data_IF_022988080716
#
_entry.id   IF_022988080716
#
_cell.length_a   1.000
_cell.length_b   1.000
_cell.length_c   1.000
_cell.angle_alpha   90.00
_cell.angle_beta   90.00
_cell.angle_gamma   90.00
#
_symmetry.space_group_name_H-M   'P 1'
#
loop_
_entity.id
_entity.type
_entity.pdbx_description
1 polymer ?
#
# COMPACT_ATOMS: atom_id res chain seq x y z
N UNK A 1 17.97 -7.06 16.94
CA UNK A 1 18.41 -5.86 16.38
C UNK A 1 18.62 -6.81 14.92
N UNK A 2 19.81 -7.46 14.75
CA UNK A 2 20.38 -8.26 13.35
C UNK A 2 19.33 -8.65 13.03
N UNK A 3 18.25 -9.35 13.33
CA UNK A 3 17.64 -10.60 13.13
C UNK A 3 16.43 -10.04 12.16
N UNK A 4 16.30 -8.81 12.75
CA UNK A 4 14.86 -7.72 12.19
C UNK A 4 15.32 -7.13 11.02
N UNK A 5 16.66 -6.60 11.47
CA UNK A 5 17.11 -5.58 9.90
C UNK A 5 17.37 -6.84 8.70
N UNK A 6 17.93 -8.12 9.17
CA UNK A 6 17.86 -9.23 8.35
C UNK A 6 16.43 -9.40 7.47
N UNK A 7 16.03 -9.57 8.09
CA UNK A 7 14.04 -9.78 7.90
C UNK A 7 13.27 -8.49 7.15
N UNK A 8 13.90 -7.25 7.32
CA UNK A 8 13.62 -6.28 6.63
C UNK A 8 14.55 -6.23 5.18
N UNK A 9 15.41 -6.83 5.13
CA UNK A 9 16.46 -6.77 3.72
C UNK A 9 15.47 -7.83 2.69
N UNK A 10 15.07 -9.15 3.58
CA UNK A 10 14.84 -10.05 2.96
C UNK A 10 12.95 -10.14 2.54
N UNK A 11 12.50 -9.17 3.47
CA UNK A 11 11.21 -8.67 2.77
C UNK A 11 10.82 -7.43 1.23
N UNK A 12 12.12 -6.71 1.69
CA UNK A 12 12.25 -5.86 0.27
C UNK A 12 12.75 -6.78 -1.02
N UNK A 13 13.43 -7.60 -0.74
CA UNK A 13 13.85 -8.13 -1.96
C UNK A 13 12.80 -8.86 -2.34
N UNK A 14 11.76 -9.81 -1.47
CA UNK A 14 10.76 -10.46 -2.03
C UNK A 14 9.51 -9.21 -2.85
N UNK A 15 9.48 -8.48 -1.99
CA UNK A 15 8.38 -7.47 -2.45
C UNK A 15 8.88 -7.46 -3.84
N UNK A 16 10.42 -6.74 -4.10
CA UNK A 16 10.64 -6.58 -5.77
C UNK A 16 10.87 -7.45 -6.59
N UNK A 17 11.21 -8.86 -5.92
CA UNK A 17 10.87 -9.69 -6.51
C UNK A 17 9.93 -10.46 -7.68
N UNK A 18 8.73 -10.24 -6.75
CA UNK A 18 7.36 -10.25 -6.67
C UNK A 18 6.85 -9.45 -7.58
N UNK A 19 7.34 -7.90 -7.72
CA UNK A 19 6.78 -7.17 -8.30
C UNK A 19 7.25 -7.21 -10.01
N UNK A 20 8.89 -7.96 -10.22
CA UNK A 20 9.40 -8.32 -11.09
C UNK A 20 8.96 -9.25 -11.87
N UNK A 21 8.42 -10.12 -10.86
CA UNK A 21 7.49 -11.51 -11.63
C UNK A 21 6.78 -11.06 -11.80
N UNK A 22 5.64 -10.20 -12.01
CA UNK A 22 4.65 -9.69 -11.96
C UNK A 22 5.17 -8.93 -13.43
N UNK A 23 5.91 -8.23 -13.93
CA UNK A 23 6.24 -8.20 -15.29
C UNK A 23 6.32 -9.51 -16.12
N UNK A 24 7.35 -9.84 -15.77
CA UNK A 24 8.07 -11.18 -16.05
C UNK A 24 7.01 -12.24 -17.05
N UNK A 25 5.53 -12.93 -15.93
CA UNK A 25 4.54 -14.11 -16.45
C UNK A 25 3.86 -13.09 -17.44
N UNK A 26 3.69 -11.96 -16.97
CA UNK A 26 2.70 -10.77 -17.44
C UNK A 26 3.37 -11.28 -19.54
N UNK A 27 4.36 -10.04 -19.27
CA UNK A 27 5.41 -10.24 -20.83
C UNK A 27 5.39 -11.63 -21.82
N UNK A 28 5.59 -12.78 -20.86
CA UNK A 28 5.55 -14.13 -21.48
C UNK A 28 4.28 -14.45 -22.03
N UNK A 29 3.28 -14.12 -21.39
CA UNK A 29 1.94 -13.99 -21.46
C UNK A 29 1.06 -13.65 -22.47
N UNK A 30 1.52 -12.11 -23.18
CA UNK A 30 1.34 -11.43 -23.72
C UNK A 30 2.00 -11.86 -25.30
N UNK A 31 3.08 -12.63 -25.00
CA UNK A 31 4.16 -13.15 -26.19
C UNK A 31 5.53 -12.12 -26.10
N UNK A 32 5.57 -11.11 -25.54
CA UNK A 32 6.72 -10.27 -25.64
C UNK A 32 7.80 -11.23 -24.85
N UNK A 33 9.04 -10.87 -25.89
CA UNK A 33 10.12 -11.11 -25.71
C UNK A 33 11.02 -10.97 -24.10
N UNK A 34 11.23 -11.49 -23.32
CA UNK A 34 12.40 -11.78 -22.02
C UNK A 34 13.34 -11.33 -21.75
N UNK A 35 14.43 -10.84 -22.69
CA UNK A 35 15.68 -11.56 -22.52
C UNK A 35 16.65 -11.49 -21.33
N UNK A 36 16.33 -10.82 -19.74
CA UNK A 36 16.57 -11.24 -19.06
C UNK A 36 16.02 -11.24 -17.76
N UNK A 37 15.70 -11.89 -16.46
CA UNK A 37 14.87 -11.92 -15.62
C UNK A 37 16.09 -11.98 -14.38
N UNK A 38 16.24 -10.97 -13.69
CA UNK A 38 17.32 -11.01 -12.76
C UNK A 38 16.61 -10.70 -11.30
N UNK A 39 17.20 -11.23 -9.84
CA UNK A 39 16.65 -11.21 -8.79
C UNK A 39 18.54 -10.27 -8.07
N UNK A 40 18.19 -9.24 -7.46
CA UNK A 40 19.61 -7.95 -6.96
C UNK A 40 19.74 -7.71 -8.42
N UNK A 41 20.58 -6.57 -8.12
CA UNK A 41 21.53 -5.76 -8.71
C UNK A 41 22.85 -5.67 -8.27
N UNK A 42 23.66 -5.11 -9.54
CA UNK A 42 24.99 -5.22 -9.50
C UNK A 42 25.60 -6.42 -10.38
N UNK A 43 26.58 -7.05 -10.00
CA UNK A 43 27.82 -7.70 -10.91
C UNK A 43 26.92 -9.24 -10.51
N UNK A 44 26.42 -9.96 -11.87
CA UNK A 44 26.27 -11.13 -11.39
C UNK A 44 26.67 -12.48 -11.03
N UNK A 45 26.41 -12.90 -10.01
CA UNK A 45 26.97 -14.05 -9.31
C UNK A 45 26.86 -15.78 -9.94
N UNK A 46 25.63 -15.39 -10.44
CA UNK A 46 24.74 -16.57 -11.31
C UNK A 46 24.31 -16.46 -12.50
N UNK A 47 23.96 -17.13 -13.21
CA UNK A 47 23.11 -17.08 -14.40
C UNK A 47 23.08 -18.18 -15.31
N UNK A 48 21.76 -18.40 -15.58
CA UNK A 48 21.60 -19.69 -16.40
C UNK A 48 20.55 -19.19 -17.69
N UNK A 49 20.93 -19.62 -19.12
CA UNK A 49 19.51 -19.13 -20.11
C UNK A 49 18.97 -20.70 -20.18
N UNK A 50 17.58 -20.42 -20.00
CA UNK A 50 16.68 -21.21 -20.87
C UNK A 50 15.55 -21.05 -21.43
N UNK A 51 16.06 -21.62 -22.91
CA UNK A 51 14.68 -20.91 -23.77
C UNK A 51 15.64 -19.27 -24.43
N UNK A 52 14.62 -18.43 -24.51
CA UNK A 52 14.93 -16.93 -24.84
C UNK A 52 15.56 -15.82 -23.61
N UNK A 53 15.56 -16.62 -22.14
CA UNK A 53 15.42 -15.78 -21.32
C UNK A 53 16.55 -16.20 -20.57
N UNK A 54 17.51 -14.96 -20.17
CA UNK A 54 18.46 -15.36 -19.20
C UNK A 54 18.05 -15.29 -17.32
N UNK A 55 18.21 -16.51 -16.64
CA UNK A 55 17.86 -15.91 -15.41
C UNK A 55 18.96 -15.90 -14.45
N UNK A 56 19.16 -14.46 -13.88
CA UNK A 56 20.23 -14.29 -12.97
C UNK A 56 19.91 -13.58 -11.71
N UNK A 57 20.83 -13.91 -10.68
CA UNK A 57 20.99 -13.97 -9.38
C UNK A 57 22.39 -12.78 -9.49
N UNK A 58 22.01 -11.74 -8.73
CA UNK A 58 23.05 -10.68 -8.61
C UNK A 58 23.61 -9.87 -7.11
N UNK A 59 24.87 -9.70 -7.00
CA UNK A 59 25.47 -9.67 -5.79
C UNK A 59 24.67 -9.08 -4.77
N UNK A 60 23.54 -7.72 -4.90
CA UNK A 60 23.50 -7.10 -3.80
C UNK A 60 21.81 -7.10 -3.93
N UNK A 61 21.39 -7.85 -2.61
CA UNK A 61 20.10 -8.68 -3.14
C UNK A 61 19.06 -7.54 -2.75
N UNK A 62 19.09 -6.41 -3.21
CA UNK A 62 18.29 -5.26 -3.47
C UNK A 62 18.20 -5.02 -4.91
N UNK A 63 16.74 -4.84 -5.27
CA UNK A 63 16.11 -4.66 -6.60
C UNK A 63 16.27 -5.63 -7.04
N UNK A 64 15.71 -5.63 -8.61
CA UNK A 64 16.11 -6.75 -9.43
C UNK A 64 15.44 -5.97 -10.69
N UNK A 65 15.07 -6.63 -11.68
CA UNK A 65 15.19 -5.90 -13.20
C UNK A 65 14.45 -7.46 -14.21
N UNK A 66 13.38 -6.98 -15.00
CA UNK A 66 12.64 -7.62 -16.43
C UNK A 66 13.58 -7.06 -17.45
N UNK A 67 13.98 -7.17 -18.05
CA UNK A 67 14.53 -6.76 -19.27
C UNK A 67 13.83 -7.48 -20.37
N UNK A 68 13.04 -6.75 -21.04
CA UNK A 68 11.98 -6.98 -22.01
C UNK A 68 12.60 -6.13 -23.83
N UNK A 69 12.81 -7.04 -24.92
CA UNK A 69 12.79 -6.66 -25.74
C UNK A 69 11.91 -5.79 -25.94
N UNK A 70 12.85 -4.31 -26.58
CA UNK A 70 12.35 -2.97 -27.26
C UNK A 70 11.67 -2.08 -26.26
N UNK A 71 11.84 -2.54 -25.16
CA UNK A 71 11.97 -2.08 -23.80
C UNK A 71 12.93 -0.62 -23.11
N UNK A 72 14.01 -0.46 -23.75
CA UNK A 72 15.28 0.83 -23.54
C UNK A 72 15.36 1.47 -24.67
N UNK A 73 14.68 0.45 -25.89
CA UNK A 73 15.56 1.10 -27.51
C UNK A 73 14.30 0.30 -28.51
N UNK A 74 14.80 1.35 -29.59
CA UNK A 74 14.00 0.60 -30.88
C UNK A 74 14.34 -1.49 -31.34
N UNK A 75 13.73 -1.96 -31.37
CA UNK A 75 13.64 -3.57 -31.58
C UNK A 75 12.92 -3.97 -32.89
N UNK A 76 13.83 -4.33 -33.83
CA UNK A 76 12.74 -4.90 -34.90
C UNK A 76 12.54 -5.91 -34.67
N UNK A 77 12.42 -6.67 -33.81
CA UNK A 77 12.08 -8.18 -33.40
C UNK A 77 10.37 -8.14 -33.31
N UNK A 78 9.40 -8.78 -33.74
CA UNK A 78 7.86 -8.81 -33.32
C UNK A 78 7.42 -9.12 -32.14
N UNK A 79 7.96 -9.74 -31.40
CA UNK A 79 7.96 -9.76 -29.85
C UNK A 79 8.28 -8.99 -28.98
N UNK A 80 8.96 -7.63 -29.93
CA UNK A 80 8.93 -6.37 -29.04
C UNK A 80 8.08 -5.96 -27.89
N UNK A 81 8.05 -5.23 -27.02
CA UNK A 81 7.31 -4.37 -26.18
C UNK A 81 6.52 -3.42 -26.71
N UNK A 82 6.89 -2.72 -27.64
CA UNK A 82 6.96 -1.57 -27.69
C UNK A 82 5.88 -1.71 -29.69
N UNK A 83 5.83 -3.38 -29.68
CA UNK A 83 5.04 -3.67 -30.99
C UNK A 83 3.68 -3.98 -30.82
N UNK A 84 3.57 -4.54 -29.50
CA UNK A 84 2.38 -4.83 -28.62
C UNK A 84 1.69 -3.76 -29.23
N UNK A 85 -0.04 -3.82 -28.76
CA UNK A 85 -0.79 -3.22 -28.59
C UNK A 85 -1.15 -2.54 -27.47
N UNK A 86 -1.82 -1.47 -27.14
CA UNK A 86 -1.96 -0.58 -25.93
C UNK A 86 -2.46 -1.67 -24.71
N UNK A 87 -3.33 -2.56 -24.58
CA UNK A 87 -3.81 -3.01 -24.06
C UNK A 87 -2.55 -3.81 -22.93
N UNK A 88 -2.06 -4.38 -24.27
CA UNK A 88 -0.92 -5.66 -23.62
C UNK A 88 0.12 -5.08 -23.22
N UNK A 89 0.89 -3.94 -23.48
CA UNK A 89 1.68 -2.99 -23.04
C UNK A 89 1.36 -2.61 -21.67
N UNK A 90 0.07 -1.75 -21.23
CA UNK A 90 -0.72 -1.05 -20.29
C UNK A 90 -0.59 -2.57 -18.94
N UNK A 91 -1.18 -3.63 -19.36
CA UNK A 91 -0.92 -5.37 -18.90
C UNK A 91 0.36 -5.10 -18.17
N UNK A 92 1.18 -5.13 -19.01
CA UNK A 92 2.56 -5.77 -18.77
C UNK A 92 3.28 -4.43 -17.52
N UNK A 93 2.93 -3.16 -17.87
CA UNK A 93 3.39 -1.67 -17.00
C UNK A 93 2.84 -1.99 -15.50
N UNK A 94 1.50 -2.21 -15.76
CA UNK A 94 0.81 -2.56 -14.41
C UNK A 94 1.08 -3.63 -13.97
N UNK A 95 1.41 -4.80 -14.09
CA UNK A 95 1.63 -6.44 -13.88
C UNK A 95 2.16 -6.36 -12.08
N UNK A 96 3.56 -5.56 -12.59
CA UNK A 96 4.62 -5.28 -11.31
C UNK A 96 3.31 -4.91 -9.86
N UNK A 97 2.65 -3.84 -10.19
CA UNK A 97 1.61 -3.40 -9.36
C UNK A 97 0.94 -3.92 -8.40
N UNK A 98 0.14 -4.93 -9.26
CA UNK A 98 -0.59 -5.94 -9.31
C UNK A 98 -0.17 -6.90 -8.07
N UNK A 99 1.01 -7.27 -8.63
CA UNK A 99 1.35 -8.33 -7.81
C UNK A 99 1.52 -8.26 -6.33
N UNK A 100 2.27 -6.86 -6.33
CA UNK A 100 2.55 -6.45 -5.08
C UNK A 100 0.92 -6.01 -4.29
N UNK A 101 0.12 -5.71 -5.24
CA UNK A 101 -1.17 -5.64 -4.00
C UNK A 101 -1.55 -6.66 -3.97
N UNK A 102 -1.95 -7.87 -4.79
CA UNK A 102 -1.98 -9.23 -4.27
C UNK A 102 -1.52 -10.13 -3.37
N UNK A 103 0.14 -9.74 -2.99
CA UNK A 103 1.22 -10.27 -2.41
C UNK A 103 0.88 -9.62 -0.46
N UNK A 104 0.48 -8.37 -0.93
CA UNK A 104 -0.29 -7.41 0.12
C UNK A 104 -1.51 -7.76 0.85
N UNK A 105 -2.54 -8.28 -0.22
CA UNK A 105 -4.06 -9.02 0.12
C UNK A 105 -3.60 -10.52 0.98
N UNK A 106 -2.88 -11.13 0.24
CA UNK A 106 -2.07 -12.82 0.47
C UNK A 106 -1.84 -12.88 2.19
N UNK A 107 -1.31 -11.87 1.94
CA UNK A 107 -0.48 -12.06 3.15
C UNK A 107 -1.63 -11.32 4.57
N UNK A 108 -2.24 -10.22 4.40
CA UNK A 108 -3.38 -10.39 5.26
C UNK A 108 -4.39 -11.43 5.66
N UNK A 109 -5.04 -11.98 4.42
CA UNK A 109 -5.39 -13.14 4.35
C UNK A 109 -4.77 -13.94 5.50
N UNK A 110 -3.57 -14.38 5.40
CA UNK A 110 -2.83 -15.29 5.91
C UNK A 110 -2.58 -14.97 7.56
N UNK A 111 -2.53 -13.82 7.86
CA UNK A 111 -3.07 -13.40 9.59
C UNK A 111 -4.29 -13.69 9.74
N UNK A 112 -5.17 -13.16 8.86
CA UNK A 112 -6.09 -13.33 9.35
C UNK A 112 -7.10 -15.18 9.47
N UNK A 113 -5.99 -15.53 8.98
CA UNK A 113 -6.38 -17.15 8.99
C UNK A 113 -6.91 -18.13 9.75
N UNK A 114 -6.17 -17.59 11.14
CA UNK A 114 -6.24 -18.17 12.36
C UNK A 114 -7.69 -17.03 13.70
N UNK A 115 -7.16 -16.44 12.43
CA UNK A 115 -8.80 -15.30 13.80
C UNK A 115 -9.96 -16.29 13.63
N UNK A 116 -10.58 -15.87 14.76
CA UNK A 116 -11.94 -16.81 15.51
C UNK A 116 -13.22 -15.96 14.62
N UNK A 117 -13.01 -14.62 15.41
CA UNK A 117 -14.27 -13.45 15.14
C UNK A 117 -13.64 -12.19 14.54
N UNK A 118 -14.23 -11.05 13.95
CA UNK A 118 -13.88 -9.85 13.95
C UNK A 118 -15.08 -8.79 14.63
N UNK A 119 -14.53 -7.70 15.48
CA UNK A 119 -15.47 -6.67 15.19
C UNK A 119 -16.17 -6.17 13.94
N UNK A 120 -17.51 -5.46 14.15
CA UNK A 120 -18.48 -5.18 12.99
C UNK A 120 -18.22 -3.49 13.55
N UNK A 121 -18.64 -3.29 12.70
CA UNK A 121 -19.21 -2.15 12.39
C UNK A 121 -20.40 -1.09 12.94
N UNK A 122 -21.16 -2.10 13.66
CA UNK A 122 -22.19 -1.79 14.81
C UNK A 122 -22.11 -1.75 15.96
N UNK A 123 -22.41 -0.62 16.67
CA UNK A 123 -22.89 -0.30 18.00
C UNK A 123 -23.88 -0.91 18.85
N UNK A 124 -23.88 -1.85 19.75
CA UNK A 124 -24.37 -2.65 20.51
C UNK A 124 -24.98 -1.90 21.92
N UNK A 125 -24.41 -1.10 22.53
CA UNK A 125 -24.35 -0.60 23.76
C UNK A 125 -23.58 0.63 23.80
N UNK A 126 -23.75 1.43 24.99
CA UNK A 126 -23.00 3.00 25.00
C UNK A 126 -22.43 2.38 26.93
N UNK A 127 -21.44 3.36 26.85
CA UNK A 127 -21.16 3.25 28.60
C UNK A 127 -21.93 4.45 28.82
N UNK A 128 -22.43 4.39 30.15
CA UNK A 128 -23.62 5.58 31.03
C UNK A 128 -23.00 6.81 30.61
N UNK A 129 -21.71 7.14 30.82
CA UNK A 129 -21.23 8.98 30.68
C UNK A 129 -21.12 9.02 28.94
N UNK A 130 -21.53 7.68 28.43
CA UNK A 130 -21.11 8.65 26.62
C UNK A 130 -22.13 9.87 25.69
N UNK A 131 -21.26 10.48 25.68
CA UNK A 131 -22.17 11.82 25.47
C UNK A 131 -22.81 12.05 24.08
N UNK A 132 -22.62 11.28 23.27
CA UNK A 132 -23.38 11.37 21.82
C UNK A 132 -24.52 10.63 21.43
N UNK A 133 -24.93 9.83 22.78
CA UNK A 133 -25.89 9.25 22.95
C UNK A 133 -27.31 9.90 22.92
N UNK A 134 -28.30 9.69 22.08
CA UNK A 134 -29.61 10.04 21.97
C UNK A 134 -30.32 10.53 20.57
N UNK A 135 -31.63 10.75 20.82
CA UNK A 135 -32.38 10.98 19.74
C UNK A 135 -31.85 11.60 18.59
N UNK A 136 -31.06 12.61 18.87
CA UNK A 136 -30.16 13.17 17.27
C UNK A 136 -28.83 12.95 17.58
N UNK A 137 -28.19 11.68 18.70
CA UNK A 137 -27.04 10.84 18.45
C UNK A 137 -26.94 9.57 17.79
N UNK A 138 -25.92 8.61 18.15
CA UNK A 138 -25.82 7.42 18.12
C UNK A 138 -26.46 6.50 18.97
N UNK A 139 -27.12 5.59 18.41
CA UNK A 139 -28.55 4.59 19.02
C UNK A 139 -27.55 3.50 18.65
N UNK A 140 -28.10 2.56 20.03
CA UNK A 140 -27.82 0.86 19.61
C UNK A 140 -28.73 0.48 18.39
N UNK A 141 -27.46 -0.12 17.70
CA UNK A 141 -28.39 -1.16 16.78
C UNK A 141 -27.98 -0.09 14.99
N UNK A 142 -26.72 0.94 15.74
CA UNK A 142 -26.10 1.91 14.44
C UNK A 142 -25.42 0.97 13.74
N UNK A 143 -25.06 1.62 12.25
CA UNK A 143 -23.52 0.91 11.76
C UNK A 143 -22.80 1.95 11.13
N UNK A 144 -22.19 2.58 12.01
CA UNK A 144 -21.15 3.04 11.75
C UNK A 144 -20.73 2.78 9.94
N UNK A 145 -21.26 4.51 9.15
CA UNK A 145 -20.86 4.24 7.79
C UNK A 145 -20.32 5.23 7.17
N UNK A 146 -20.06 6.91 7.60
CA UNK A 146 -18.84 7.56 7.71
C UNK A 146 -18.42 8.37 8.64
N UNK A 147 -17.39 8.88 8.62
CA UNK A 147 -16.69 9.32 9.75
C UNK A 147 -16.20 10.80 8.82
N UNK A 148 -16.27 12.13 9.03
CA UNK A 148 -15.69 13.78 8.41
C UNK A 148 -15.50 12.94 7.31
N UNK A 149 -16.60 12.94 6.21
CA UNK A 149 -16.97 12.07 5.24
C UNK A 149 -16.04 11.10 4.57
N UNK A 150 -15.25 10.35 5.06
CA UNK A 150 -14.58 9.03 4.87
C UNK A 150 -15.53 7.88 5.16
N UNK A 151 -15.40 6.52 4.24
CA UNK A 151 -16.44 5.42 4.65
C UNK A 151 -15.95 4.51 5.18
N UNK A 152 -16.19 4.09 6.68
CA UNK A 152 -15.88 2.78 7.49
C UNK A 152 -16.49 1.32 7.12
N UNK A 153 -15.24 1.27 6.68
CA UNK A 153 -15.60 -0.51 6.37
C UNK A 153 -15.24 -1.20 7.35
N UNK A 154 -13.92 -0.81 8.51
CA UNK A 154 -14.02 -1.98 9.39
C UNK A 154 -14.03 -0.78 10.48
N UNK A 155 -13.96 -1.73 11.57
CA UNK A 155 -13.95 -1.14 13.12
C UNK A 155 -12.67 -0.40 12.91
N UNK A 156 -11.59 -1.16 12.65
CA UNK A 156 -10.03 -0.52 12.58
C UNK A 156 -10.16 1.29 11.94
N UNK A 157 -10.78 1.51 11.29
CA UNK A 157 -11.35 2.48 10.12
C UNK A 157 -11.77 3.75 11.58
N UNK A 158 -12.31 3.55 12.43
CA UNK A 158 -12.84 4.36 13.23
C UNK A 158 -11.46 4.63 14.35
N UNK A 159 -10.81 4.47 14.46
CA UNK A 159 -9.42 4.71 15.46
C UNK A 159 -8.24 5.40 14.39
N UNK A 160 -8.15 5.21 13.25
CA UNK A 160 -7.23 5.94 11.89
C UNK A 160 -8.05 7.04 11.98
N UNK A 161 -9.37 7.26 11.58
CA UNK A 161 -10.26 8.48 11.28
C UNK A 161 -10.00 9.55 12.75
N UNK A 162 -10.39 8.98 13.07
CA UNK A 162 -10.03 9.59 14.51
C UNK A 162 -9.11 10.67 15.20
N UNK A 163 -7.54 9.29 14.96
CA UNK A 163 -5.96 9.37 14.78
C UNK A 163 -6.03 11.09 13.77
N UNK A 164 -6.65 11.62 13.23
CA UNK A 164 -6.49 12.38 11.60
C UNK A 164 -7.27 13.26 12.14
N UNK A 165 -8.40 13.24 13.16
CA UNK A 165 -9.19 14.36 13.91
C UNK A 165 -8.80 15.12 15.11
N UNK A 166 -8.50 16.24 15.08
CA UNK A 166 -7.41 17.04 16.24
C UNK A 166 -8.63 17.53 17.28
N UNK A 167 -9.64 17.49 17.02
CA UNK A 167 -10.83 18.43 18.01
C UNK A 167 -11.74 17.53 19.25
N UNK A 168 -11.85 16.09 18.59
CA UNK A 168 -12.65 15.68 19.03
C UNK A 168 -14.25 15.81 18.72
N UNK A 169 -14.46 16.28 17.42
CA UNK A 169 -15.85 16.89 17.54
C UNK A 169 -15.81 16.05 15.62
N UNK A 170 -16.58 14.66 15.00
CA UNK A 170 -16.35 14.43 13.86
C UNK A 170 -17.94 13.84 13.33
N UNK A 171 -17.96 14.50 12.07
CA UNK A 171 -19.13 14.61 11.11
C UNK A 171 -19.66 13.07 11.17
N UNK A 172 -20.46 12.76 11.62
CA UNK A 172 -20.87 11.69 11.12
C UNK A 172 -22.09 11.03 10.42
N UNK A 173 -22.06 9.97 9.77
CA UNK A 173 -22.70 9.17 9.44
C UNK A 173 -23.00 7.51 10.09
N UNK A 174 -24.58 7.27 10.37
CA UNK A 174 -24.60 5.92 10.52
C UNK A 174 -25.97 5.53 9.83
N UNK A 175 -25.82 3.97 9.26
CA UNK A 175 -26.63 3.57 8.79
C UNK A 175 -28.09 3.11 9.48
N UNK A 176 -29.25 3.29 9.95
CA UNK A 176 -29.96 3.09 10.92
C UNK A 176 -31.03 2.53 10.20
N UNK A 177 -31.56 1.18 10.46
CA UNK A 177 -32.97 0.76 9.67
C UNK A 177 -32.74 0.59 8.06
N UNK A 178 -31.55 0.26 7.88
CA UNK A 178 -31.41 0.74 5.85
C UNK A 178 -31.11 1.86 5.54
N UNK A 179 -31.99 2.90 5.99
CA UNK A 179 -31.18 4.14 5.34
C UNK A 179 -30.03 4.99 6.11
N UNK A 180 -29.27 5.63 5.02
CA UNK A 180 -28.19 6.47 6.04
C UNK A 180 -28.67 7.54 6.30
N UNK A 181 -28.07 7.71 7.81
CA UNK A 181 -28.63 9.32 8.85
C UNK A 181 -27.50 9.98 9.01
N UNK A 182 -27.63 11.01 8.79
CA UNK A 182 -26.83 12.05 8.75
C UNK A 182 -27.17 12.49 10.48
N UNK A 183 -25.69 12.09 11.34
CA UNK A 183 -25.94 12.87 12.94
C UNK A 183 -25.61 14.21 12.85
N UNK A 184 -24.41 15.07 11.67
CA UNK A 184 -23.93 15.77 11.73
C UNK A 184 -22.55 15.48 12.91
N UNK A 185 -22.70 17.08 13.54
CA UNK A 185 -21.15 16.98 14.43
C UNK A 185 -21.60 16.46 15.94
N UNK A 186 -20.76 15.14 16.35
CA UNK A 186 -20.67 14.58 17.52
C UNK A 186 -19.67 14.70 17.84
N UNK A 187 -19.51 14.78 19.22
CA UNK A 187 -18.35 14.46 20.76
C UNK A 187 -18.11 12.88 20.64
N UNK A 188 -16.66 12.75 19.70
CA UNK A 188 -16.37 11.76 19.91
C UNK A 188 -14.98 11.49 20.18
N UNK A 189 -14.35 11.24 21.22
CA UNK A 189 -12.62 11.21 21.85
C UNK A 189 -13.19 9.90 22.16
N UNK A 190 -11.42 9.38 22.38
CA UNK A 190 -10.66 8.47 23.56
C UNK A 190 -10.79 9.01 24.99
N UNK A 191 -11.53 8.23 25.73
CA UNK A 191 -11.74 8.70 26.91
C UNK A 191 -12.36 7.91 27.99
N UNK A 192 -11.82 8.25 29.39
CA UNK A 192 -12.48 7.51 30.86
C UNK A 192 -13.70 6.84 30.62
N UNK A 193 -14.19 6.03 30.59
CA UNK A 193 -15.79 5.41 30.94
C UNK A 193 -15.37 4.39 31.67
N UNK A 194 -16.40 3.99 32.66
CA UNK A 194 -16.88 2.82 33.58
C UNK A 194 -17.54 1.64 32.68
N UNK A 195 -17.09 0.60 32.60
CA UNK A 195 -17.40 -0.38 32.25
C UNK A 195 -19.17 -1.03 33.43
N UNK A 196 -19.54 -2.33 33.27
CA UNK A 196 -20.68 -2.70 33.54
C UNK A 196 -20.78 -2.74 35.30
N UNK A 197 -19.65 -3.10 35.57
CA UNK A 197 -18.89 -3.25 37.19
C UNK A 197 -18.34 -1.74 38.01
N UNK A 198 -18.42 -1.09 36.92
CA UNK A 198 -18.04 0.44 37.57
C UNK A 198 -16.45 0.52 37.27
N UNK A 199 -15.82 -0.30 37.01
CA UNK A 199 -14.15 -0.54 36.24
C UNK A 199 -13.51 0.62 35.61
N UNK A 200 -12.93 1.68 35.71
CA UNK A 200 -12.93 2.76 34.84
C UNK A 200 -11.62 1.46 33.28
N UNK A 201 -11.91 2.09 32.52
CA UNK A 201 -11.51 1.68 31.45
C UNK A 201 -11.10 2.95 30.14
N UNK A 202 -10.31 2.59 29.41
CA UNK A 202 -9.75 3.77 28.21
C UNK A 202 -10.60 3.37 26.57
N UNK A 203 -11.59 3.77 26.20
CA UNK A 203 -12.35 3.94 24.99
C UNK A 203 -12.72 4.52 24.26
N UNK A 204 -13.24 4.34 23.33
CA UNK A 204 -14.50 5.63 23.17
C UNK A 204 -16.00 5.36 23.19
N UNK A 205 -16.13 4.58 24.46
CA UNK A 205 -17.33 4.87 25.64
C UNK A 205 -18.75 3.88 24.69
N UNK A 206 -18.30 2.37 23.73
CA UNK A 206 -19.13 1.83 23.61
C UNK A 206 -18.94 0.43 23.17
N UNK A 207 -19.63 -0.04 23.01
CA UNK A 207 -19.71 -1.95 22.84
C UNK A 207 -20.13 -1.96 21.01
N UNK A 208 -19.23 -2.72 20.73
CA UNK A 208 -19.68 -2.57 18.79
C UNK A 208 -19.77 -4.67 19.45
N UNK A 209 -20.16 -4.74 17.92
CA UNK A 209 -20.53 -6.13 17.69
C UNK A 209 -19.86 -6.75 17.29
N UNK A 210 -19.73 -8.30 17.39
CA UNK A 210 -18.54 -9.24 17.13
C UNK A 210 -19.21 -10.44 16.14
N UNK A 211 -18.74 -10.29 14.83
CA UNK A 211 -18.98 -11.37 13.95
C UNK A 211 -18.23 -12.76 14.11
N UNK A 212 -18.83 -13.88 13.92
CA UNK A 212 -17.70 -15.45 13.39
C UNK A 212 -17.01 -15.11 12.13
N UNK A 213 -15.34 -14.92 12.59
CA UNK A 213 -14.27 -15.23 11.54
C UNK A 213 -14.99 -16.46 10.09
N UNK A 214 -16.11 -16.28 9.38
CA UNK A 214 -16.18 -17.58 8.14
C UNK A 214 -15.04 -16.88 7.31
N UNK A 215 -14.95 -17.88 6.19
CA UNK A 215 -14.13 -17.76 5.11
C UNK A 215 -14.51 -16.23 4.59
N UNK A 216 -16.24 -15.87 4.28
CA UNK A 216 -16.46 -14.76 3.70
C UNK A 216 -16.06 -13.62 4.19
N UNK A 217 -16.29 -13.63 5.43
CA UNK A 217 -15.48 -12.64 6.55
C UNK A 217 -14.35 -12.09 6.51
N UNK A 218 -13.43 -13.56 6.24
CA UNK A 218 -11.95 -13.09 6.39
C UNK A 218 -11.45 -12.69 4.79
N UNK A 219 -12.06 -12.88 3.78
CA UNK A 219 -11.91 -12.80 2.40
C UNK A 219 -12.84 -10.95 2.44
N UNK A 220 -13.40 -10.97 2.98
CA UNK A 220 -13.88 -9.07 3.03
C UNK A 220 -13.28 -8.22 4.14
N UNK A 221 -12.76 -8.93 5.20
CA UNK A 221 -11.90 -8.19 6.02
C UNK A 221 -10.69 -7.94 5.09
N UNK A 222 -10.05 -8.74 4.94
CA UNK A 222 -8.48 -8.63 4.32
C UNK A 222 -8.88 -7.67 2.99
N UNK A 223 -9.47 -7.95 2.23
CA UNK A 223 -10.01 -6.74 0.97
C UNK A 223 -10.04 -5.45 1.70
N UNK A 224 -11.09 -5.22 2.41
CA UNK A 224 -10.87 -4.24 3.27
C UNK A 224 -9.88 -3.36 3.45
N UNK A 225 -8.99 -4.26 4.69
CA UNK A 225 -7.95 -4.01 5.04
C UNK A 225 -6.59 -3.68 3.98
N UNK A 226 -6.66 -4.07 2.88
CA UNK A 226 -5.62 -3.83 2.08
C UNK A 226 -6.03 -2.13 1.37
N UNK A 227 -7.63 -1.91 1.03
CA UNK A 227 -8.16 -0.63 0.54
C UNK A 227 -7.79 0.43 1.73
N UNK A 228 -7.53 0.13 2.77
CA UNK A 228 -7.30 0.81 3.92
C UNK A 228 -6.00 1.44 3.76
N UNK A 229 -4.49 0.69 3.50
CA UNK A 229 -3.59 0.71 3.07
C UNK A 229 -3.63 1.65 1.77
N UNK A 230 -4.56 1.32 0.80
CA UNK A 230 -4.28 2.71 -0.66
C UNK A 230 -4.82 3.76 0.21
N UNK A 231 -5.72 3.82 1.22
CA UNK A 231 -6.82 5.29 1.91
C UNK A 231 -5.15 5.71 2.33
N UNK A 232 -4.76 5.12 2.96
CA UNK A 232 -3.44 5.88 3.88
C UNK A 232 -2.52 6.36 3.33
N UNK A 233 -2.51 5.78 1.94
CA UNK A 233 -1.01 6.22 1.14
C UNK A 233 -1.76 7.15 0.48
N UNK A 234 -3.19 7.52 0.42
CA UNK A 234 -3.55 8.94 -0.61
C UNK A 234 -3.59 10.23 0.15
N UNK A 235 -4.45 9.38 1.89
CA UNK A 235 -4.08 10.74 2.88
C UNK A 235 -2.81 11.30 2.74
N UNK A 236 -1.73 10.38 3.14
CA UNK A 236 -0.43 10.90 3.55
C UNK A 236 0.26 11.72 2.28
N UNK A 237 -0.11 11.49 0.64
CA UNK A 237 0.29 11.77 -0.14
C UNK A 237 -0.28 13.55 -0.42
N UNK A 238 -1.78 13.42 -0.15
CA UNK A 238 -2.42 14.86 0.53
C UNK A 238 -1.88 15.38 1.35
N UNK A 239 -1.59 14.95 2.52
CA UNK A 239 -1.13 16.32 3.52
C UNK A 239 0.41 16.70 2.90
N UNK A 240 1.53 15.85 2.52
CA UNK A 240 2.24 15.89 1.91
C UNK A 240 2.42 17.16 0.90
N UNK A 241 1.09 17.20 -0.08
CA UNK A 241 0.72 17.92 -0.93
C UNK A 241 0.24 19.21 -0.40
N UNK A 242 -0.57 19.38 0.54
CA UNK A 242 -1.15 20.63 1.11
C UNK A 242 -0.30 21.12 2.22
N UNK A 243 1.05 20.64 2.50
CA UNK A 243 1.96 20.95 3.20
C UNK A 243 1.54 20.56 4.80
N UNK A 244 0.57 19.71 5.51
CA UNK A 244 0.13 19.35 6.40
C UNK A 244 1.01 18.00 6.91
N UNK A 245 1.75 17.21 6.37
CA UNK A 245 2.97 16.61 6.67
C UNK A 245 4.23 17.10 6.17
N UNK A 246 5.35 17.41 7.29
CA UNK A 246 6.63 17.96 6.53
C UNK A 246 7.77 16.87 5.80
N UNK A 247 8.67 17.39 5.06
CA UNK A 247 9.78 16.61 4.92
C UNK A 247 10.17 15.49 6.27
N UNK A 248 10.31 15.90 6.84
CA UNK A 248 10.90 14.93 8.62
C UNK A 248 9.82 13.88 8.83
N UNK A 249 8.08 13.71 7.90
CA UNK A 249 7.64 13.00 8.36
C UNK A 249 7.63 11.49 7.41
N UNK A 250 8.50 12.13 6.26
CA UNK A 250 9.26 10.76 5.21
C UNK A 250 9.78 10.16 6.05
N UNK A 251 9.63 8.95 5.23
CA UNK A 251 10.73 7.73 6.15
C UNK A 251 11.33 6.97 4.56
N UNK A 252 12.24 7.07 4.71
CA UNK A 252 13.40 6.46 2.74
C UNK A 252 13.83 4.98 3.78
N UNK A 253 14.63 4.08 2.61
CA UNK A 253 14.41 2.73 3.13
C UNK A 253 15.29 2.61 4.45
N UNK A 254 16.20 3.49 5.29
CA UNK A 254 16.55 3.49 6.32
C UNK A 254 15.68 3.44 7.55
N UNK A 255 14.73 4.36 7.24
CA UNK A 255 13.35 4.48 8.36
C UNK A 255 12.53 3.12 8.14
N UNK A 256 11.95 3.04 7.06
CA UNK A 256 11.32 1.45 7.17
C UNK A 256 12.40 0.41 7.73
N UNK A 257 13.59 0.50 7.40
CA UNK A 257 14.01 -0.84 8.02
C UNK A 257 14.14 -0.62 9.78
N UNK A 258 14.25 0.66 10.13
CA UNK A 258 13.99 1.02 11.60
C UNK A 258 12.62 0.70 12.32
N UNK A 259 12.02 1.31 11.48
CA UNK A 259 10.22 1.19 11.72
C UNK A 259 10.18 -0.69 11.88
N UNK A 260 10.69 -1.42 11.29
CA UNK A 260 10.25 -2.39 11.28
C UNK A 260 11.26 -3.65 12.08
N UNK A 261 12.29 -3.18 12.35
CA UNK A 261 13.31 -3.49 13.41
C UNK A 261 12.47 -2.79 14.88
N UNK A 262 12.00 -2.00 15.15
CA UNK A 262 11.29 -1.07 16.18
C UNK A 262 9.94 -2.15 16.49
N UNK A 263 9.36 -2.44 15.74
CA UNK A 263 7.84 -2.98 15.82
C UNK A 263 8.62 -4.72 16.43
N UNK A 264 9.13 -5.04 16.11
CA UNK A 264 9.93 -6.50 16.12
C UNK A 264 10.60 -6.82 17.41
N UNK A 265 11.24 -5.55 17.67
CA UNK A 265 11.23 -5.67 19.30
C UNK A 265 10.59 -5.43 20.15
N UNK A 266 10.04 -4.46 20.12
CA UNK A 266 8.73 -4.19 20.60
C UNK A 266 7.90 -5.01 21.39
N UNK A 267 7.57 -5.90 20.35
CA UNK A 267 6.57 -7.06 20.20
C UNK A 267 6.51 -8.29 21.40
N UNK A 268 5.82 -8.32 22.13
CA UNK A 268 5.75 -8.70 23.67
C UNK A 268 5.99 -10.25 23.35
N UNK A 269 6.19 -10.88 22.04
CA UNK A 269 6.05 -12.26 21.86
C UNK A 269 7.08 -12.54 20.69
N UNK A 270 7.48 -13.29 20.25
CA UNK A 270 8.30 -13.45 18.79
C UNK A 270 7.13 -14.34 17.78
N UNK A 271 6.16 -14.71 17.94
CA UNK A 271 4.99 -14.68 17.06
C UNK A 271 4.48 -13.56 17.00
N UNK A 272 4.17 -12.46 17.92
CA UNK A 272 3.59 -10.89 17.76
C UNK A 272 4.45 -10.13 16.97
N UNK A 273 5.83 -10.83 17.08
CA UNK A 273 7.00 -9.73 16.21
C UNK A 273 6.34 -10.67 15.10
N UNK A 274 6.20 -11.45 14.68
CA UNK A 274 6.11 -11.76 13.10
C UNK A 274 4.90 -11.74 12.49
N UNK A 275 4.03 -11.85 13.16
CA UNK A 275 2.00 -11.21 12.70
C UNK A 275 2.64 -9.85 12.65
N UNK A 276 3.28 -9.21 13.23
CA UNK A 276 3.24 -7.45 13.39
C UNK A 276 4.16 -6.91 12.15
N UNK A 277 5.39 -7.98 11.91
CA UNK A 277 6.14 -7.44 10.99
C UNK A 277 5.36 -8.19 9.87
N UNK A 278 4.82 -8.69 9.54
CA UNK A 278 4.16 -9.54 8.52
C UNK A 278 2.79 -8.26 8.07
N UNK A 279 2.16 -7.74 8.59
CA UNK A 279 1.40 -6.70 8.44
C UNK A 279 1.83 -5.94 8.36
N UNK A 280 2.94 -5.39 8.76
CA UNK A 280 3.53 -4.21 8.12
C UNK A 280 4.07 -4.51 6.55
N UNK A 281 4.76 -5.59 6.43
CA UNK A 281 5.03 -5.69 4.98
C UNK A 281 4.20 -6.04 4.12
N UNK A 282 2.27 -6.46 4.25
CA UNK A 282 1.48 -6.09 3.60
C UNK A 282 1.32 -4.70 3.52
N UNK A 283 1.39 -4.03 3.81
CA UNK A 283 1.24 -2.43 4.22
C UNK A 283 2.71 -1.90 2.87
N UNK A 284 3.74 -2.25 3.10
CA UNK A 284 4.39 -2.46 2.30
C UNK A 284 4.22 -2.49 1.05
N UNK A 285 3.87 -3.85 0.84
CA UNK A 285 3.50 -4.37 -0.58
C UNK A 285 2.54 -3.24 -1.37
N UNK A 286 1.25 -3.12 -0.51
CA UNK A 286 0.23 -2.28 -0.73
C UNK A 286 0.98 -0.63 -1.17
N UNK A 287 1.87 -0.22 -0.15
CA UNK A 287 2.49 1.10 -0.72
C UNK A 287 3.07 1.16 -1.83
N UNK A 288 4.03 0.12 -2.43
CA UNK A 288 4.98 0.01 -3.80
C UNK A 288 3.71 -0.35 -4.81
N UNK A 289 2.75 -0.56 -4.59
CA UNK A 289 1.73 -1.52 -5.46
C UNK A 289 1.31 0.42 -6.00
N UNK A 290 0.82 1.12 -4.87
CA UNK A 290 0.67 2.18 -5.40
C UNK A 290 1.11 3.29 -5.77
N UNK A 291 2.37 3.63 -5.00
CA UNK A 291 3.24 4.34 -5.44
C UNK A 291 4.38 4.31 -6.64
N UNK A 292 3.95 2.76 -7.41
CA UNK A 292 4.56 2.28 -8.77
C UNK A 292 3.64 2.62 -10.15
N UNK A 293 2.66 2.90 -9.76
CA UNK A 293 1.16 3.40 -10.40
C UNK A 293 1.10 5.10 -10.38
N UNK A 294 1.65 5.79 -9.90
CA UNK A 294 1.88 7.12 -9.93
C UNK A 294 2.08 7.42 -11.31
N UNK A 295 1.88 8.59 -12.00
CA UNK A 295 2.23 8.75 -13.63
C UNK A 295 3.08 9.70 -13.02
N UNK A 296 4.31 9.44 -12.57
CA UNK A 296 5.84 9.47 -12.10
C UNK A 296 6.80 9.31 -13.01
N UNK A 297 7.61 9.91 -13.88
CA UNK A 297 8.82 9.54 -14.62
C UNK A 297 9.73 8.34 -13.89
N UNK A 298 10.27 7.52 -14.66
CA UNK A 298 10.69 6.63 -13.56
C UNK A 298 10.28 5.52 -13.37
N UNK A 299 9.17 5.47 -12.78
CA UNK A 299 7.89 4.34 -12.55
C UNK A 299 7.07 3.94 -13.25
N UNK A 300 6.78 2.44 -13.28
CA UNK A 300 5.43 1.80 -14.32
C UNK A 300 4.31 2.94 -14.87
N UNK A 301 3.70 3.45 -13.82
CA UNK A 301 3.01 4.76 -14.03
C UNK A 301 3.34 5.43 -14.55
N UNK A 302 4.38 6.00 -15.00
CA UNK A 302 4.88 6.86 -15.80
C UNK A 302 4.76 6.92 -17.49
N UNK A 303 5.44 5.30 -17.37
CA UNK A 303 5.03 4.34 -18.63
C UNK A 303 3.82 3.77 -19.16
N UNK A 304 3.05 3.97 -18.22
CA UNK A 304 1.57 3.54 -18.60
C UNK A 304 0.92 5.04 -19.07
N UNK A 305 1.37 6.06 -18.11
CA UNK A 305 0.99 7.56 -18.97
C UNK A 305 1.62 8.06 -20.08
N UNK A 306 2.81 7.71 -20.09
CA UNK A 306 3.40 8.02 -21.61
C UNK A 306 2.55 7.49 -22.98
N UNK A 307 2.43 5.83 -22.64
CA UNK A 307 1.77 5.03 -23.29
C UNK A 307 0.26 5.72 -23.79
N UNK A 308 -0.17 6.31 -22.57
CA UNK A 308 -1.74 6.99 -23.02
C UNK A 308 -1.68 8.21 -24.40
N UNK A 309 -0.38 9.45 -23.14
CA UNK A 309 -0.27 10.52 -24.35
C UNK A 309 0.46 9.76 -25.94
N UNK A 310 1.23 9.35 -26.18
CA UNK A 310 1.40 8.73 -27.31
C UNK A 310 0.28 8.69 -27.98
N UNK A 311 -0.35 7.76 -27.19
CA UNK A 311 -2.03 7.36 -27.93
C UNK A 311 -2.83 8.02 -28.56
N UNK A 312 -2.98 8.83 -27.59
CA UNK A 312 -3.77 10.19 -27.75
C UNK A 312 -3.49 11.06 -28.82
N UNK A 313 -1.61 11.45 -29.12
CA UNK A 313 -1.60 12.29 -29.53
C UNK A 313 -1.18 11.87 -31.34
N UNK A 314 -0.97 10.16 -31.70
CA UNK A 314 -0.84 9.61 -32.62
C UNK A 314 -2.71 9.65 -33.10
N UNK A 315 -3.62 9.77 -32.15
CA UNK A 315 -4.83 9.80 -32.65
C UNK A 315 -5.52 11.08 -33.07
N UNK A 316 -4.84 12.28 -32.31
CA UNK A 316 -5.38 13.79 -32.77
C UNK A 316 -4.45 14.25 -33.69
N UNK A 317 -3.24 13.57 -33.92
CA UNK A 317 -2.38 14.93 -34.43
C UNK A 317 -1.71 13.56 -35.74
N UNK A 318 -1.83 12.30 -35.69
CA UNK A 318 -1.29 11.59 -36.52
C UNK A 318 0.41 11.22 -36.54
N UNK A 319 0.39 11.58 -35.14
CA UNK A 319 1.97 12.07 -35.35
C UNK A 319 2.63 11.09 -33.58
N UNK A 320 3.79 10.42 -33.44
CA UNK A 320 4.25 9.70 -32.32
C UNK A 320 4.94 10.76 -32.10
N UNK A 321 5.18 10.42 -30.44
CA UNK A 321 5.93 11.57 -29.45
C UNK A 321 7.56 11.15 -30.19
N UNK A 322 8.45 11.77 -30.56
CA UNK A 322 9.87 10.84 -30.43
C UNK A 322 10.53 10.54 -29.09
N UNK A 323 11.23 9.40 -29.25
CA UNK A 323 11.09 8.50 -28.00
C UNK A 323 12.17 9.11 -27.25
N UNK A 324 13.10 10.02 -27.87
CA UNK A 324 14.07 11.00 -26.86
C UNK A 324 13.69 11.91 -26.03
N UNK A 325 12.81 11.92 -26.46
CA UNK A 325 11.58 12.97 -25.27
C UNK A 325 11.00 11.94 -23.66
N UNK A 326 10.30 11.23 -24.09
CA UNK A 326 10.01 10.11 -23.41
C UNK A 326 11.14 9.97 -22.11
N UNK A 327 12.73 9.52 -22.74
CA UNK A 327 13.80 8.93 -22.58
C UNK A 327 14.06 10.03 -21.62
N UNK A 328 14.19 11.33 -22.22
CA UNK A 328 14.73 12.44 -21.47
C UNK A 328 13.80 12.97 -20.20
N UNK A 329 12.74 12.70 -20.25
CA UNK A 329 12.16 13.00 -18.71
C UNK A 329 12.01 11.48 -17.89
N UNK A 330 12.26 10.25 -18.37
CA UNK A 330 12.48 9.29 -17.82
C UNK A 330 13.58 9.37 -17.22
N UNK A 331 14.55 9.74 -17.50
CA UNK A 331 16.68 9.89 -16.92
C UNK A 331 16.45 10.99 -16.28
N UNK A 332 15.61 12.19 -16.39
CA UNK A 332 15.49 13.75 -15.35
C UNK A 332 14.51 12.80 -14.12
N UNK A 333 13.46 12.66 -14.26
CA UNK A 333 13.04 11.91 -12.92
C UNK A 333 13.34 10.66 -12.45
N UNK A 334 14.12 9.74 -12.89
CA UNK A 334 15.02 9.07 -11.95
C UNK A 334 16.16 9.65 -11.32
N UNK A 335 16.83 10.78 -12.45
CA UNK A 335 17.80 12.19 -11.35
C UNK A 335 17.30 12.47 -10.18
N UNK A 336 15.78 12.83 -10.27
CA UNK A 336 14.91 13.69 -9.38
C UNK A 336 15.14 12.55 -8.19
N UNK A 337 14.09 11.75 -8.60
CA UNK A 337 14.32 10.33 -7.58
C UNK A 337 15.03 10.26 -6.72
N UNK A 338 16.08 9.79 -7.22
CA UNK A 338 17.66 9.14 -6.79
C UNK A 338 18.14 10.90 -5.57
N UNK A 339 17.71 11.34 -6.36
CA UNK A 339 18.24 12.65 -5.32
C UNK A 339 17.62 12.83 -4.21
N UNK A 340 16.13 12.66 -4.29
CA UNK A 340 15.37 12.50 -2.93
C UNK A 340 15.43 11.87 -2.36
N UNK A 341 15.10 10.23 -2.72
CA UNK A 341 15.59 9.02 -1.85
C UNK A 341 16.84 9.29 -1.26
N UNK A 342 18.00 10.06 -1.68
CA UNK A 342 19.39 10.33 -1.04
C UNK A 342 19.23 11.45 0.10
N UNK A 343 18.35 12.37 -0.22
CA UNK A 343 18.15 13.29 1.08
C UNK A 343 16.86 12.84 2.48
N UNK A 344 15.95 11.79 1.75
CA UNK A 344 15.42 11.01 2.91
C UNK A 344 16.20 10.00 3.79
N UNK A 345 16.75 9.33 3.36
CA UNK A 345 17.83 8.73 3.49
C UNK A 345 18.75 9.10 4.81
N UNK A 346 19.45 10.43 3.84
CA UNK A 346 20.35 10.94 4.86
C UNK A 346 19.70 11.85 5.93
N UNK A 347 18.75 11.90 5.91
CA UNK A 347 17.38 12.34 7.00
C UNK A 347 17.19 11.17 8.40
N UNK A 348 17.01 9.80 7.70
CA UNK A 348 16.89 8.98 8.32
C UNK A 348 17.78 8.48 9.26
N UNK A 349 19.31 8.53 8.10
CA UNK A 349 20.12 8.35 9.13
C UNK A 349 20.64 9.16 10.62
N UNK A 350 20.02 10.47 10.38
CA UNK A 350 20.34 11.74 10.95
C UNK A 350 19.31 11.44 12.31
N UNK A 351 18.11 11.40 12.26
CA UNK A 351 17.07 10.64 13.35
C UNK A 351 17.40 9.88 14.03
N UNK A 352 18.54 8.66 13.49
CA UNK A 352 18.82 7.70 14.29
C UNK A 352 20.27 8.37 15.41
N UNK A 353 20.91 9.03 14.85
CA UNK A 353 22.24 9.44 15.76
C UNK A 353 21.91 10.49 17.03
N UNK A 354 20.79 10.87 16.88
CA UNK A 354 19.95 11.92 17.42
C UNK A 354 19.42 11.15 18.88
#
# INVERSE_FOLDING_TARGET
MILYILAAILIFGVLIAVHEFGHFITAKLCGVRVNEFSIGMGPQIWGRTVGETEYSLRALPIGGFCAMEGEDSTSDDERSLTRQGFWKQALIFAAGSIMNFLTGLLIVLILYSGTAAFYTTQVLDFAPEFPAQGDGGLQPGDQLWSINGERVYLYSDVSLLLSLDGDGLVDMEVRRDGEVVDLGQIPLAYGTYSDENGEPYQGLGWTIGVEKATLGAKLRVSWYNAIDFVRLIWISLGDLVTGAAGMEDLSGPVGIVSAITQVGSESPTIRDAVENILYFAAMIAVNLAVMNLLPIPALDGGKIFFLIVDTLAFRLFRKKIPEKYEMAVNTAGFVVLMGFMAVVTFQDVFKLIR
#
